data_IF_186102283631
#
_entry.id   IF_186102283631
#
_cell.length_a   1.000
_cell.length_b   1.000
_cell.length_c   1.000
_cell.angle_alpha   90.00
_cell.angle_beta   90.00
_cell.angle_gamma   90.00
#
_symmetry.space_group_name_H-M   'P 1'
#
loop_
_entity.id
_entity.type
_entity.pdbx_description
1 polymer ?
#
# COMPACT_ATOMS: atom_id res chain seq x y z
N UNK A 1 2.80 -3.65 24.91
CA UNK A 1 2.00 -3.07 26.23
C UNK A 1 2.32 -2.13 26.31
N UNK A 2 2.25 -0.55 26.57
CA UNK A 2 1.51 0.35 26.10
C UNK A 2 1.34 0.83 24.51
N UNK A 3 0.12 1.07 23.76
CA UNK A 3 0.00 1.57 22.84
C UNK A 3 -0.35 3.24 23.42
N UNK A 4 0.78 3.84 23.21
CA UNK A 4 0.28 5.44 23.49
C UNK A 4 -0.97 5.72 23.52
N UNK A 5 -2.01 6.63 24.39
CA UNK A 5 -3.17 7.48 23.78
C UNK A 5 -3.01 8.07 22.26
N UNK A 6 -1.60 8.27 22.05
CA UNK A 6 -1.19 8.92 20.52
C UNK A 6 -1.18 8.33 19.61
N UNK A 7 -0.53 6.95 19.47
CA UNK A 7 -1.01 5.55 18.34
C UNK A 7 -2.03 5.50 18.53
N UNK A 8 -3.24 5.02 19.32
CA UNK A 8 -4.78 4.99 18.90
C UNK A 8 -5.17 5.99 17.70
N UNK A 9 -4.74 7.34 18.35
CA UNK A 9 -5.55 7.88 17.24
C UNK A 9 -4.62 8.41 15.79
N UNK A 10 -3.22 8.17 15.84
CA UNK A 10 -2.35 7.73 14.83
C UNK A 10 -2.90 6.98 13.80
N UNK A 11 -3.46 5.75 14.33
CA UNK A 11 -3.71 4.67 13.92
C UNK A 11 -5.16 4.85 13.08
N UNK A 12 -6.07 5.45 13.98
CA UNK A 12 -7.51 6.10 13.40
C UNK A 12 -7.34 6.73 12.49
N UNK A 13 -6.59 7.82 12.31
CA UNK A 13 -6.11 8.76 11.35
C UNK A 13 -5.61 8.36 9.89
N UNK A 14 -5.04 7.29 10.01
CA UNK A 14 -3.99 5.99 9.08
C UNK A 14 -4.87 5.40 8.25
N UNK A 15 -6.01 4.44 9.24
CA UNK A 15 -7.07 3.93 8.82
C UNK A 15 -8.52 4.83 7.96
N UNK A 16 -8.54 5.78 8.96
CA UNK A 16 -9.26 7.01 7.62
C UNK A 16 -8.99 7.66 6.31
N UNK A 17 -7.69 7.37 6.37
CA UNK A 17 -7.18 7.95 5.02
C UNK A 17 -6.96 6.78 4.35
N UNK A 18 -6.74 5.87 4.83
CA UNK A 18 -6.66 4.26 3.51
C UNK A 18 -8.27 3.87 3.00
N UNK A 19 -9.07 4.49 3.69
CA UNK A 19 -10.39 3.74 3.45
C UNK A 19 -10.74 5.43 2.11
N UNK A 20 -10.59 6.18 2.29
CA UNK A 20 -10.52 7.11 1.25
C UNK A 20 -9.62 7.20 0.05
N UNK A 21 -8.25 6.54 -0.16
CA UNK A 21 -7.74 6.27 -1.01
C UNK A 21 -8.30 5.14 -1.72
N UNK A 22 -8.48 4.30 -0.45
CA UNK A 22 -10.01 2.92 -1.71
C UNK A 22 -11.10 3.56 -2.50
N UNK A 23 -11.81 4.49 -1.70
CA UNK A 23 -12.85 5.35 -2.73
C UNK A 23 -12.32 5.75 -3.37
N UNK A 24 -10.94 6.70 -3.95
CA UNK A 24 -10.70 6.98 -4.89
C UNK A 24 -10.24 5.94 -5.92
N UNK A 25 -9.60 4.56 -5.56
CA UNK A 25 -9.27 4.20 -6.43
C UNK A 25 -10.55 3.14 -6.81
N UNK A 26 -11.46 3.41 -6.00
CA UNK A 26 -13.12 2.95 -7.25
C UNK A 26 -13.38 3.86 -8.26
N UNK A 27 -13.41 5.18 -7.76
CA UNK A 27 -13.84 6.28 -8.74
C UNK A 27 -13.03 6.00 -9.93
N UNK A 28 -11.56 5.96 -9.72
CA UNK A 28 -10.50 6.33 -10.76
C UNK A 28 -10.65 4.88 -11.52
N UNK A 29 -10.95 4.08 -11.42
CA UNK A 29 -10.67 2.69 -12.15
C UNK A 29 -12.69 3.36 -13.34
N UNK A 30 -13.24 3.47 -12.18
CA UNK A 30 -14.67 3.76 -12.93
C UNK A 30 -14.81 4.65 -13.96
N UNK A 31 -13.66 5.46 -13.92
CA UNK A 31 -13.02 6.59 -14.88
C UNK A 31 -12.51 6.46 -15.75
N UNK A 32 -11.66 5.17 -16.19
CA UNK A 32 -11.03 4.49 -16.73
C UNK A 32 -9.56 5.51 -16.56
N UNK A 33 -9.06 5.85 -15.77
CA UNK A 33 -8.11 6.36 -15.14
C UNK A 33 -7.11 5.16 -14.14
N UNK A 34 -6.43 4.26 -14.68
CA UNK A 34 -6.01 3.21 -14.36
C UNK A 34 -4.72 3.22 -13.55
N UNK A 35 -3.71 4.28 -14.14
CA UNK A 35 -2.78 4.31 -13.60
C UNK A 35 -2.42 5.51 -11.87
N UNK A 36 -4.34 6.26 -11.92
CA UNK A 36 -4.48 6.85 -10.83
C UNK A 36 -5.27 6.00 -10.39
N UNK A 37 -5.73 5.48 -10.59
CA UNK A 37 -7.25 4.13 -9.47
C UNK A 37 -5.26 3.33 -8.96
N UNK A 38 -4.43 2.67 -9.38
CA UNK A 38 -3.70 1.68 -8.86
C UNK A 38 -2.32 2.75 -7.59
N UNK A 39 -2.23 3.77 -8.13
CA UNK A 39 -1.64 4.74 -7.27
C UNK A 39 -2.59 4.57 -5.49
N UNK A 40 -3.63 4.85 -5.91
CA UNK A 40 -4.68 5.13 -4.70
C UNK A 40 -4.88 3.60 -4.02
N UNK A 41 -4.46 2.49 -4.60
CA UNK A 41 -4.71 1.66 -4.31
C UNK A 41 -3.73 0.98 -3.55
N UNK A 42 -2.52 1.13 -3.87
CA UNK A 42 -1.31 1.05 -3.01
C UNK A 42 -1.03 2.25 -1.94
N UNK A 43 -1.61 3.02 -2.14
CA UNK A 43 -1.94 4.32 -1.08
C UNK A 43 -2.49 3.95 0.12
N UNK A 44 -3.87 2.85 -0.30
CA UNK A 44 -4.59 2.10 0.59
C UNK A 44 -4.19 1.34 1.37
N UNK A 45 -2.98 0.20 1.02
CA UNK A 45 -2.56 -0.67 1.27
C UNK A 45 -1.10 -0.53 1.91
N UNK A 46 -0.46 0.86 2.17
CA UNK A 46 0.59 0.65 2.56
C UNK A 46 0.05 1.87 3.97
N UNK A 47 -1.14 2.46 3.49
CA UNK A 47 -1.89 3.22 4.95
C UNK A 47 -2.45 2.20 6.08
N UNK A 48 -3.10 1.29 5.83
CA UNK A 48 -3.14 0.02 6.29
C UNK A 48 -2.13 -0.84 6.92
N UNK A 49 -0.80 -0.98 6.32
CA UNK A 49 -0.43 -1.87 6.93
C UNK A 49 0.48 -1.24 7.75
N UNK A 50 1.02 0.15 7.86
CA UNK A 50 1.30 1.21 8.74
C UNK A 50 0.42 1.19 10.10
N UNK A 51 -0.84 0.61 9.56
CA UNK A 51 -1.40 0.83 11.08
C UNK A 51 -1.16 -0.48 12.03
N UNK A 52 -0.95 -1.88 11.48
CA UNK A 52 -0.63 -3.03 11.82
C UNK A 52 1.07 -2.57 12.58
N UNK A 53 1.99 -1.94 11.68
CA UNK A 53 3.19 -1.86 12.04
C UNK A 53 3.10 -1.04 13.56
N UNK A 54 2.27 0.36 13.53
CA UNK A 54 1.97 1.14 14.41
C UNK A 54 1.72 0.22 15.62
N UNK A 55 0.69 -0.68 15.66
CA UNK A 55 -0.03 -2.04 16.65
C UNK A 55 1.50 -2.49 17.66
N UNK A 56 2.34 -2.74 16.34
CA UNK A 56 3.72 -3.16 16.81
C UNK A 56 4.81 -1.96 17.16
N UNK A 57 4.17 -1.34 17.61
CA UNK A 57 5.45 -0.22 17.94
C UNK A 57 6.48 -0.27 16.93
N UNK A 58 6.11 0.48 15.85
CA UNK A 58 6.99 0.63 14.35
C UNK A 58 6.24 1.43 13.87
N UNK A 59 6.64 2.86 13.60
CA UNK A 59 6.43 3.82 12.66
C UNK A 59 7.21 4.10 11.70
N UNK A 60 7.08 3.91 10.47
CA UNK A 60 7.79 4.19 9.18
C UNK A 60 7.71 5.22 8.18
N UNK A 61 8.39 5.73 7.49
CA UNK A 61 7.92 6.66 7.05
C UNK A 61 8.65 6.63 5.26
N UNK A 62 8.95 5.35 5.08
CA UNK A 62 8.83 4.75 3.54
C UNK A 62 7.90 4.56 3.58
N UNK A 63 7.67 4.34 2.09
CA UNK A 63 6.67 3.75 1.10
C UNK A 63 6.80 2.55 0.62
N UNK A 64 8.04 1.90 0.89
CA UNK A 64 8.35 0.30 0.33
C UNK A 64 8.21 -0.07 2.01
N UNK A 65 7.09 -1.25 2.29
CA UNK A 65 6.84 -1.46 3.44
C UNK A 65 6.92 -2.85 3.87
N UNK A 66 6.67 -3.87 2.93
CA UNK A 66 6.94 -5.24 2.58
C UNK A 66 7.83 -5.77 3.26
N UNK A 67 8.65 -5.77 3.31
CA UNK A 67 10.08 -6.42 4.04
C UNK A 67 10.19 -5.87 5.62
N UNK A 68 9.68 -4.94 6.00
CA UNK A 68 9.30 -4.44 7.49
C UNK A 68 7.91 -5.26 8.05
N UNK A 69 6.56 -5.71 7.13
CA UNK A 69 5.58 -6.26 7.52
C UNK A 69 5.92 -7.54 7.62
N UNK A 70 6.67 -8.21 6.96
CA UNK A 70 6.84 -9.72 6.99
C UNK A 70 7.47 -9.79 8.27
N UNK A 71 8.79 -8.69 8.70
CA UNK A 71 9.43 -8.97 9.79
C UNK A 71 8.53 -8.63 11.39
N UNK A 72 7.42 -7.87 11.05
CA UNK A 72 6.72 -7.80 11.93
C UNK A 72 5.61 -8.72 12.31
N UNK A 73 5.71 -9.87 10.84
CA UNK A 73 3.92 -10.52 10.90
C UNK A 73 4.60 -12.16 11.43
N UNK A 74 6.20 -12.00 11.52
CA UNK A 74 6.91 -13.36 11.55
C UNK A 74 7.22 -12.97 13.54
N UNK A 75 7.21 -12.11 14.24
CA UNK A 75 6.89 -11.65 15.19
C UNK A 75 6.07 -11.86 16.51
N UNK A 76 4.29 -11.97 15.24
CA UNK A 76 3.02 -12.18 16.21
C UNK A 76 2.91 -13.62 16.50
N UNK A 77 2.65 -13.60 17.99
CA UNK A 77 2.75 -14.88 18.75
C UNK A 77 0.86 -15.43 18.53
N UNK A 78 -0.15 -14.82 17.82
CA UNK A 78 -1.07 -15.50 17.27
C UNK A 78 -1.27 -15.84 16.30
N UNK A 79 -1.05 -17.31 15.69
CA UNK A 79 -1.18 -17.91 14.91
C UNK A 79 -1.96 -17.70 13.90
N UNK A 80 -3.49 -17.70 14.13
CA UNK A 80 -4.29 -16.76 13.07
C UNK A 80 -3.97 -16.12 13.00
N UNK A 81 -3.59 -15.12 13.31
CA UNK A 81 -3.22 -13.22 12.84
C UNK A 81 -2.25 -13.57 11.90
N UNK A 82 -1.05 -14.10 12.59
CA UNK A 82 0.48 -14.75 11.84
C UNK A 82 -0.22 -14.87 10.49
N UNK A 83 -0.79 -16.46 10.73
CA UNK A 83 -0.88 -16.94 8.85
C UNK A 83 -1.61 -15.66 8.66
N UNK A 84 -2.95 -15.32 8.73
CA UNK A 84 -3.93 -14.08 7.80
C UNK A 84 -2.78 -12.94 7.16
N UNK A 85 -1.88 -12.60 7.92
CA UNK A 85 -1.41 -11.15 7.38
C UNK A 85 0.10 -12.14 6.94
N UNK A 86 0.63 -13.01 6.50
CA UNK A 86 1.80 -13.52 5.80
C UNK A 86 0.88 -14.53 4.58
N UNK A 87 -0.28 -14.28 4.65
CA UNK A 87 -0.87 -14.67 3.12
C UNK A 87 -0.87 -13.80 2.35
N UNK A 88 -1.18 -12.23 3.02
CA UNK A 88 -0.67 -10.66 1.98
C UNK A 88 0.09 -10.41 1.61
N UNK A 89 1.58 -10.94 2.13
CA UNK A 89 2.73 -10.64 2.24
C UNK A 89 3.41 -10.49 0.41
N UNK A 90 2.61 -11.25 -0.41
CA UNK A 90 2.96 -11.41 -1.95
C UNK A 90 2.23 -10.11 -2.18
N UNK A 91 0.80 -10.38 -2.19
CA UNK A 91 0.03 -8.97 -2.63
C UNK A 91 0.59 -7.44 -2.41
N UNK A 92 1.16 -7.58 -1.30
CA UNK A 92 2.14 -6.05 -1.16
C UNK A 92 3.46 -5.70 -1.34
N UNK A 93 4.00 -6.67 -1.51
CA UNK A 93 5.22 -6.59 -2.61
C UNK A 93 4.86 -6.57 -4.23
N UNK A 94 3.93 -6.78 -4.84
CA UNK A 94 3.26 -7.08 -5.96
C UNK A 94 2.75 -4.96 -6.38
N UNK A 95 2.28 -5.08 -5.21
CA UNK A 95 1.53 -3.35 -4.94
C UNK A 95 2.46 -1.99 -5.09
N UNK A 96 3.78 -2.32 -4.23
CA UNK A 96 4.44 -1.45 -4.04
C UNK A 96 4.94 -0.58 -5.40
N UNK A 97 5.49 -1.27 -6.14
CA UNK A 97 5.97 -0.68 -7.43
C UNK A 97 4.89 0.52 -8.21
N UNK A 98 3.84 0.56 -7.38
CA UNK A 98 2.87 1.36 -8.11
C UNK A 98 2.93 2.62 -7.12
N UNK A 99 3.39 2.99 -6.00
CA UNK A 99 3.68 4.23 -5.37
C UNK A 99 4.65 5.16 -6.32
N UNK A 100 5.60 4.44 -7.34
CA UNK A 100 6.14 5.72 -8.25
C UNK A 100 5.58 5.81 -9.70
N UNK A 101 5.70 4.07 -10.17
CA UNK A 101 4.87 3.97 -11.68
C UNK A 101 4.38 4.97 -12.45
N UNK A 102 3.04 4.51 -11.74
CA UNK A 102 1.76 5.64 -12.35
C UNK A 102 1.77 7.29 -12.21
N UNK A 103 3.08 7.88 -11.82
CA UNK A 103 2.89 8.92 -11.04
C UNK A 103 4.01 9.83 -12.56
N UNK A 104 5.29 9.33 -12.48
CA UNK A 104 6.07 9.73 -13.01
C UNK A 104 6.32 8.81 -14.80
N UNK A 105 6.29 9.67 -15.99
CA UNK A 105 7.19 8.94 -16.95
C UNK A 105 8.62 8.93 -16.38
N UNK A 106 8.87 7.94 -16.59
CA UNK A 106 10.32 7.02 -16.55
C UNK A 106 11.16 6.76 -17.68
N UNK A 107 12.51 6.80 -18.07
CA UNK A 107 13.30 6.00 -19.46
C UNK A 107 13.53 4.66 -18.71
N UNK A 108 13.05 3.93 -19.97
CA UNK A 108 13.16 2.40 -20.17
C UNK A 108 13.67 2.34 -21.08
N UNK A 109 14.99 2.18 -21.00
CA UNK A 109 15.92 1.70 -22.60
C UNK A 109 15.62 2.59 -23.17
N UNK A 110 15.38 2.69 -24.80
CA UNK A 110 15.31 3.74 -25.71
C UNK A 110 13.94 3.98 -25.47
N UNK A 111 13.02 3.72 -24.83
CA UNK A 111 11.44 4.05 -24.46
C UNK A 111 11.70 4.96 -23.12
N UNK A 112 10.27 5.64 -23.17
CA UNK A 112 9.48 6.59 -22.62
C UNK A 112 8.55 5.66 -21.52
N UNK A 113 8.74 4.75 -20.48
CA UNK A 113 7.93 4.51 -19.71
C UNK A 113 6.18 6.00 -19.43
N UNK A 114 5.32 6.16 -20.37
CA UNK A 114 4.48 6.65 -20.16
C UNK A 114 2.92 6.51 -19.87
N UNK A 115 2.81 6.26 -17.95
CA UNK A 115 1.85 5.76 -17.08
C UNK A 115 0.42 6.16 -17.96
N UNK A 116 0.46 6.97 -18.41
CA UNK A 116 -0.96 7.44 -19.06
C UNK A 116 -1.24 6.21 -20.01
N UNK A 117 -0.35 5.88 -21.25
CA UNK A 117 -0.51 4.51 -22.50
C UNK A 117 -0.42 2.99 -21.93
N UNK A 118 0.80 3.22 -21.13
CA UNK A 118 1.23 1.93 -20.93
C UNK A 118 0.11 0.70 -20.21
N UNK A 119 -0.81 1.68 -19.01
CA UNK A 119 -1.89 1.23 -18.40
C UNK A 119 -3.21 0.89 -19.24
N UNK A 120 -3.02 1.45 -20.38
CA UNK A 120 -4.48 1.27 -21.20
C UNK A 120 -3.81 -0.14 -22.01
N UNK A 121 -3.05 -0.64 -22.34
CA UNK A 121 -2.37 -1.63 -23.44
C UNK A 121 -2.09 -2.78 -22.58
N UNK A 122 -2.06 -2.38 -20.95
CA UNK A 122 -2.26 -4.27 -20.25
C UNK A 122 -3.04 -4.62 -19.84
N UNK A 123 -4.64 -4.14 -20.01
CA UNK A 123 -5.72 -4.95 -20.02
C UNK A 123 -6.60 -5.02 -20.82
N UNK A 124 -6.30 -4.95 -22.36
CA UNK A 124 -6.94 -5.02 -23.11
C UNK A 124 -5.53 -5.05 -24.50
#
# INVERSE_FOLDING_TARGET
>A
MENSGNDINLIKAFAKKSRNDLKSAEVLLNYMSYADASYHAQQCTEKIIKCVLILNNKFVRTHIVSNIFEGVVESIENEEWKSALKNLIPDVIEIEEHWVLPRYPEPSGDEIWDPVKKWMQLYW
#
